data_IF_830297406284
#
_entry.id   IF_830297406284
#
_cell.length_a   1.000
_cell.length_b   1.000
_cell.length_c   1.000
_cell.angle_alpha   90.00
_cell.angle_beta   90.00
_cell.angle_gamma   90.00
#
_symmetry.space_group_name_H-M   'P 1'
#
loop_
_entity.id
_entity.type
_entity.pdbx_description
1 polymer ?
#
# COMPACT_ATOMS: atom_id res chain seq x y z
N UNK A 1 -0.32 67.09 31.70
CA UNK A 1 0.10 66.49 30.27
C UNK A 1 -0.25 64.96 30.34
N UNK A 2 -1.30 64.27 29.59
CA UNK A 2 -1.35 62.67 29.79
C UNK A 2 -0.57 61.94 28.55
N UNK A 3 0.22 61.26 28.96
CA UNK A 3 1.16 60.50 27.67
C UNK A 3 0.63 59.49 27.11
N UNK A 4 -0.01 59.39 26.23
CA UNK A 4 -0.81 58.47 25.39
C UNK A 4 0.40 57.68 24.81
N UNK A 5 0.47 56.35 25.57
CA UNK A 5 0.97 55.20 24.99
C UNK A 5 0.43 54.32 23.47
N UNK A 6 1.00 54.55 22.39
CA UNK A 6 0.23 53.73 21.47
C UNK A 6 1.43 52.28 21.29
N UNK A 7 0.26 51.51 21.79
CA UNK A 7 0.70 49.93 21.61
C UNK A 7 0.55 49.71 20.17
N UNK A 8 1.80 49.77 19.35
CA UNK A 8 1.64 49.44 17.50
C UNK A 8 1.62 47.67 17.83
N UNK A 9 0.52 47.37 17.55
CA UNK A 9 0.26 45.40 17.49
C UNK A 9 1.07 45.22 16.39
N UNK A 10 2.26 44.80 16.38
CA UNK A 10 2.92 43.67 15.16
C UNK A 10 2.53 43.21 14.84
N UNK A 11 1.25 42.74 14.05
CA UNK A 11 0.91 41.44 13.21
C UNK A 11 1.85 40.72 12.70
N UNK A 12 2.75 39.66 13.47
CA UNK A 12 3.80 38.46 12.97
C UNK A 12 2.57 37.02 11.48
N UNK A 13 2.40 38.20 10.77
CA UNK A 13 2.30 37.59 9.46
C UNK A 13 3.15 36.30 9.21
N UNK A 14 2.94 35.17 9.62
CA UNK A 14 3.47 33.62 10.07
C UNK A 14 3.59 33.32 8.23
N UNK A 15 4.89 33.50 7.51
CA UNK A 15 5.03 33.34 5.98
C UNK A 15 5.24 31.21 6.53
N UNK A 16 3.81 30.45 6.31
CA UNK A 16 4.01 29.17 6.37
C UNK A 16 4.93 29.14 4.67
N UNK A 17 6.49 28.81 4.63
CA UNK A 17 6.55 28.58 3.65
C UNK A 17 6.32 27.17 3.03
N UNK A 18 5.36 26.86 2.35
CA UNK A 18 5.19 25.82 1.44
C UNK A 18 5.95 25.03 1.06
N UNK A 19 6.82 23.66 1.34
CA UNK A 19 7.40 23.74 0.36
C UNK A 19 6.85 22.79 -0.38
N UNK A 20 7.25 23.45 -1.82
CA UNK A 20 6.64 23.05 -3.28
C UNK A 20 7.89 22.01 -3.23
N UNK A 21 7.18 20.53 -2.95
CA UNK A 21 8.15 19.58 -2.93
C UNK A 21 8.23 19.25 -4.77
N UNK A 22 8.94 19.75 -5.19
CA UNK A 22 8.89 19.60 -6.89
C UNK A 22 9.04 17.57 -6.86
N UNK A 23 7.85 17.24 -7.01
CA UNK A 23 7.89 16.10 -7.15
C UNK A 23 8.51 15.29 -8.40
N UNK A 24 9.17 14.79 -8.67
CA UNK A 24 9.83 14.02 -10.00
C UNK A 24 8.45 13.40 -10.32
N UNK A 25 7.61 13.17 -11.73
CA UNK A 25 6.63 13.11 -12.23
C UNK A 25 7.00 11.36 -12.35
N UNK A 26 5.77 10.52 -11.79
CA UNK A 26 6.23 9.29 -11.49
C UNK A 26 4.38 8.49 -11.22
N UNK A 27 4.85 7.26 -11.94
CA UNK A 27 3.08 6.62 -11.78
C UNK A 27 3.37 6.00 -10.33
N UNK A 28 2.73 5.83 -9.23
CA UNK A 28 2.62 4.75 -8.00
C UNK A 28 1.62 3.36 -8.67
N UNK A 29 1.85 2.57 -8.41
CA UNK A 29 1.31 1.13 -8.96
C UNK A 29 0.78 -0.07 -7.64
N UNK A 30 -0.30 0.64 -7.12
CA UNK A 30 -0.83 -0.41 -5.82
C UNK A 30 -1.35 -1.55 -6.32
N UNK A 31 -0.45 -3.10 -6.32
CA UNK A 31 -1.38 -4.26 -6.74
C UNK A 31 -1.59 -4.87 -5.36
N UNK A 32 -3.02 -4.95 -5.53
CA UNK A 32 -3.66 -5.62 -4.39
C UNK A 32 -3.68 -6.84 -4.03
N UNK A 33 -4.17 -7.89 -3.03
CA UNK A 33 -3.70 -9.15 -2.54
C UNK A 33 -5.00 -9.57 -3.86
N UNK A 34 -6.20 -8.71 -4.27
CA UNK A 34 -7.08 -9.72 -4.93
C UNK A 34 -7.09 -9.63 -6.18
N UNK A 35 -5.76 -9.08 -6.49
CA UNK A 35 -5.18 -8.67 -8.20
C UNK A 35 -5.78 -7.63 -8.84
N UNK A 36 -6.13 -6.44 -8.18
CA UNK A 36 -6.13 -5.20 -8.60
C UNK A 36 -5.05 -4.47 -8.74
N UNK A 37 -4.76 -3.89 -9.87
CA UNK A 37 -3.79 -2.63 -9.99
C UNK A 37 -4.19 -1.32 -9.57
N UNK A 38 -4.14 -0.60 -8.63
CA UNK A 38 -4.22 0.81 -8.37
C UNK A 38 -3.27 2.06 -8.89
N UNK A 39 -3.41 2.60 -9.63
CA UNK A 39 -3.15 3.51 -10.09
C UNK A 39 -3.16 5.03 -9.38
N UNK A 40 -1.79 5.60 -9.04
CA UNK A 40 -1.81 7.10 -8.65
C UNK A 40 -0.85 7.96 -8.89
N UNK A 41 -1.08 9.13 -9.71
CA UNK A 41 -0.09 10.32 -10.26
C UNK A 41 -0.33 11.55 -10.04
N UNK A 42 0.44 12.22 -9.41
CA UNK A 42 0.56 13.60 -9.77
C UNK A 42 1.14 14.58 -10.73
N UNK A 43 0.55 15.47 -11.09
CA UNK A 43 0.83 16.00 -12.55
C UNK A 43 0.57 17.50 -12.03
N UNK A 44 1.60 18.18 -12.85
CA UNK A 44 2.08 19.43 -12.48
C UNK A 44 1.85 20.18 -13.73
N UNK A 45 0.25 21.02 -14.73
CA UNK A 45 0.41 21.52 -15.82
C UNK A 45 0.57 22.95 -15.43
N UNK A 46 0.65 23.38 -16.55
CA UNK A 46 1.17 25.02 -16.40
C UNK A 46 -0.54 25.87 -16.36
N UNK A 47 -0.18 26.88 -15.62
CA UNK A 47 -1.28 27.94 -15.00
C UNK A 47 -2.83 28.05 -15.88
N UNK A 48 -1.80 28.62 -17.35
CA UNK A 48 -2.73 28.88 -18.47
C UNK A 48 -2.99 28.11 -19.23
N UNK A 49 -2.94 26.49 -19.62
CA UNK A 49 -3.72 25.68 -19.92
C UNK A 49 -4.79 25.13 -19.34
N UNK A 50 -5.70 25.37 -20.02
CA UNK A 50 -7.05 24.94 -20.15
C UNK A 50 -7.09 23.21 -19.78
N UNK A 51 -6.42 22.59 -20.52
CA UNK A 51 -6.87 21.45 -20.94
C UNK A 51 -5.06 20.39 -21.10
N UNK A 52 -5.04 19.44 -20.49
CA UNK A 52 -3.78 18.67 -20.60
C UNK A 52 -4.09 17.23 -20.84
N UNK A 53 -2.96 16.18 -21.98
CA UNK A 53 -3.21 14.91 -22.17
C UNK A 53 -2.27 14.09 -21.41
N UNK A 54 -2.32 13.40 -20.72
CA UNK A 54 -2.46 11.95 -20.23
C UNK A 54 -2.15 10.76 -20.33
N UNK A 55 -1.15 10.26 -20.98
CA UNK A 55 -0.73 8.72 -21.13
C UNK A 55 -1.20 8.11 -19.91
N UNK A 56 -2.42 6.83 -20.25
CA UNK A 56 -2.31 6.50 -19.12
C UNK A 56 -2.01 4.80 -19.35
N UNK A 57 -1.63 3.95 -18.45
CA UNK A 57 -1.11 2.80 -18.48
C UNK A 57 -2.06 1.66 -19.24
N UNK A 58 -2.89 1.59 -19.31
CA UNK A 58 -3.93 0.70 -20.11
C UNK A 58 -5.31 1.11 -20.54
N UNK A 59 -6.05 0.69 -21.56
CA UNK A 59 -7.15 1.17 -22.11
C UNK A 59 -8.14 0.84 -21.54
N UNK A 60 -8.21 -0.12 -20.29
CA UNK A 60 -9.47 -0.47 -19.57
C UNK A 60 -9.48 -0.03 -18.05
N UNK A 61 -9.75 1.16 -18.10
CA UNK A 61 -9.71 1.47 -16.35
C UNK A 61 -10.99 1.87 -16.08
N UNK A 62 -11.13 1.85 -14.48
CA UNK A 62 -12.45 2.02 -14.12
C UNK A 62 -11.91 2.83 -12.30
N UNK A 63 -12.80 3.37 -11.95
CA UNK A 63 -12.36 4.76 -10.82
C UNK A 63 -11.63 5.07 -11.19
N UNK A 64 -12.09 6.24 -12.11
CA UNK A 64 -11.13 7.29 -12.66
C UNK A 64 -11.91 8.66 -11.42
N UNK A 65 -10.82 9.02 -11.20
CA UNK A 65 -10.57 10.31 -10.02
C UNK A 65 -9.66 11.19 -10.65
N UNK A 66 -10.04 12.35 -11.15
CA UNK A 66 -8.98 13.86 -11.33
C UNK A 66 -9.72 14.87 -10.75
N UNK A 67 -8.65 15.24 -9.57
CA UNK A 67 -8.99 16.39 -8.77
C UNK A 67 -7.40 18.03 -8.77
N UNK A 68 -8.06 18.42 -8.48
CA UNK A 68 -7.60 19.86 -8.41
C UNK A 68 -6.38 19.91 -7.38
N UNK A 69 -6.01 21.48 -6.57
CA UNK A 69 -5.14 21.09 -5.74
C UNK A 69 -6.21 21.95 -4.58
N UNK A 70 -7.25 22.12 -4.96
CA UNK A 70 -8.53 22.84 -3.98
C UNK A 70 -9.80 21.20 -3.68
N UNK A 71 -9.45 20.04 -4.16
CA UNK A 71 -9.71 19.30 -4.22
C UNK A 71 -11.46 19.30 -4.90
N UNK A 72 -11.51 20.12 -6.09
CA UNK A 72 -12.60 20.22 -7.04
C UNK A 72 -12.29 18.75 -7.99
N UNK A 73 -13.65 18.50 -8.39
CA UNK A 73 -13.09 16.87 -9.42
C UNK A 73 -12.96 17.78 -10.71
N UNK A 74 -12.07 17.26 -11.64
CA UNK A 74 -11.72 17.53 -12.65
C UNK A 74 -12.64 16.89 -13.73
N UNK A 75 -12.95 17.33 -15.07
CA UNK A 75 -13.59 16.55 -16.51
C UNK A 75 -12.60 15.76 -17.03
N UNK A 76 -12.81 14.73 -17.53
CA UNK A 76 -12.28 13.79 -18.00
C UNK A 76 -12.88 13.05 -19.13
N UNK A 77 -11.88 12.99 -20.46
CA UNK A 77 -12.04 12.03 -21.39
C UNK A 77 -11.21 11.12 -21.72
N UNK A 78 -11.84 10.16 -22.15
CA UNK A 78 -10.43 9.11 -22.80
C UNK A 78 -10.94 8.33 -23.99
N UNK A 79 -9.78 8.58 -24.66
CA UNK A 79 -9.71 8.14 -26.16
C UNK A 79 -8.78 6.38 -25.78
N UNK A 80 -8.26 5.86 -26.15
CA UNK A 80 -7.60 4.35 -26.27
C UNK A 80 -6.91 4.76 -24.41
N UNK A 81 -5.24 5.23 -24.76
CA UNK A 81 -4.88 5.33 -23.56
C UNK A 81 -4.46 7.16 -23.04
N UNK A 82 -4.99 7.85 -24.45
CA UNK A 82 -4.60 9.05 -24.12
C UNK A 82 -6.01 9.49 -22.58
N UNK A 83 -6.01 10.24 -21.93
CA UNK A 83 -6.55 10.57 -21.08
C UNK A 83 -6.39 11.91 -21.35
N UNK A 84 -7.19 13.44 -21.94
CA UNK A 84 -7.69 14.43 -21.67
C UNK A 84 -7.90 15.12 -19.95
N UNK A 85 -7.75 15.62 -19.48
CA UNK A 85 -8.36 16.42 -18.43
C UNK A 85 -8.49 17.85 -18.58
N UNK A 86 -9.38 18.36 -18.28
CA UNK A 86 -9.84 19.99 -18.06
C UNK A 86 -9.17 20.60 -16.96
N UNK A 87 -8.19 21.01 -16.70
CA UNK A 87 -7.40 21.59 -15.76
C UNK A 87 -7.82 23.01 -15.48
N UNK A 88 -8.18 23.60 -16.60
CA UNK A 88 -9.06 24.92 -16.00
C UNK A 88 -7.97 25.84 -15.27
N UNK A 89 -7.18 25.69 -15.89
CA UNK A 89 -5.63 26.38 -14.66
C UNK A 89 -5.21 26.34 -13.76
N UNK A 90 -5.94 25.18 -13.33
CA UNK A 90 -5.32 24.21 -12.28
C UNK A 90 -3.71 23.89 -11.99
N UNK A 91 -2.96 24.39 -10.71
CA UNK A 91 -1.92 24.22 -10.40
C UNK A 91 -1.02 22.75 -10.20
N UNK A 92 -1.88 21.79 -9.84
CA UNK A 92 -1.41 20.21 -9.80
C UNK A 92 -2.80 19.58 -9.91
N UNK A 93 -2.46 18.11 -10.44
CA UNK A 93 -4.10 17.22 -10.43
C UNK A 93 -3.40 15.88 -10.10
N UNK A 94 -4.33 15.83 -8.81
CA UNK A 94 -4.13 14.19 -8.43
C UNK A 94 -5.10 13.27 -9.60
N UNK A 95 -4.40 12.48 -10.21
CA UNK A 95 -4.91 11.29 -11.20
C UNK A 95 -5.20 10.04 -10.20
N UNK A 96 -5.96 9.44 -10.28
CA UNK A 96 -6.17 8.12 -9.28
C UNK A 96 -7.23 7.20 -9.92
N UNK A 97 -6.72 6.13 -11.03
CA UNK A 97 -7.97 4.96 -11.09
C UNK A 97 -7.71 3.62 -11.02
N UNK A 98 -8.45 2.76 -11.27
CA UNK A 98 -7.96 1.22 -11.20
C UNK A 98 -7.83 0.85 -12.67
N UNK A 99 -6.29 -0.22 -13.07
CA UNK A 99 -5.88 -0.42 -14.49
C UNK A 99 -5.85 -1.73 -14.40
N UNK A 100 -6.39 -2.36 -15.64
CA UNK A 100 -6.30 -3.82 -16.06
C UNK A 100 -5.20 -4.00 -16.96
N UNK A 101 -4.28 -4.47 -15.94
CA UNK A 101 -2.87 -4.73 -16.15
C UNK A 101 -2.48 -5.72 -15.90
N UNK A 102 -3.09 -6.31 -15.45
CA UNK A 102 -2.84 -7.71 -14.36
C UNK A 102 -3.48 -9.08 -14.58
N UNK A 103 -2.69 -10.14 -14.39
CA UNK A 103 -3.33 -11.40 -14.79
C UNK A 103 -2.55 -12.35 -14.04
N UNK A 104 -3.90 -13.96 -14.06
CA UNK A 104 -3.63 -14.52 -13.14
C UNK A 104 -3.68 -15.66 -13.75
N UNK A 105 -2.63 -16.75 -13.75
CA UNK A 105 -2.16 -18.62 -14.11
C UNK A 105 -1.61 -18.80 -13.40
N UNK A 106 -1.77 -20.04 -12.95
CA UNK A 106 -1.10 -21.01 -12.11
C UNK A 106 -0.24 -20.44 -11.21
N UNK A 107 -1.31 -20.00 -10.03
CA UNK A 107 -0.34 -19.43 -8.81
C UNK A 107 0.88 -18.23 -8.74
N UNK A 108 0.70 -17.54 -10.26
CA UNK A 108 1.90 -16.19 -10.63
C UNK A 108 0.63 -15.46 -11.41
N UNK A 109 0.89 -13.89 -10.66
CA UNK A 109 0.70 -13.00 -10.85
C UNK A 109 1.37 -12.38 -11.93
N UNK A 110 0.59 -12.10 -13.39
CA UNK A 110 1.60 -11.28 -14.19
C UNK A 110 1.33 -9.69 -14.16
N UNK A 111 1.94 -8.85 -13.84
CA UNK A 111 1.90 -7.52 -14.34
C UNK A 111 2.43 -7.05 -15.48
N UNK A 112 1.46 -6.49 -16.53
CA UNK A 112 2.34 -6.02 -17.71
C UNK A 112 1.59 -4.74 -18.44
N UNK A 113 2.26 -3.81 -18.19
CA UNK A 113 2.12 -1.85 -18.57
C UNK A 113 3.47 -1.37 -19.56
N UNK A 114 3.04 -0.81 -19.94
CA UNK A 114 4.32 0.52 -20.28
C UNK A 114 3.73 1.72 -19.91
N UNK A 115 4.76 2.45 -19.82
CA UNK A 115 4.95 4.00 -18.95
C UNK A 115 5.78 4.94 -19.43
N UNK A 116 5.68 6.10 -20.04
CA UNK A 116 6.92 6.88 -20.44
C UNK A 116 7.49 7.81 -19.49
N UNK A 117 7.20 7.46 -18.09
CA UNK A 117 7.64 8.19 -16.71
C UNK A 117 7.90 6.95 -15.76
N UNK A 118 8.98 7.33 -14.95
CA UNK A 118 9.16 6.43 -13.80
C UNK A 118 7.91 5.60 -12.97
N UNK A 119 8.28 4.41 -12.71
CA UNK A 119 7.03 3.78 -11.86
C UNK A 119 7.89 3.50 -10.51
N UNK A 120 6.74 3.13 -9.08
CA UNK A 120 6.80 2.57 -8.29
C UNK A 120 5.81 2.06 -8.03
N UNK A 121 6.20 0.24 -8.09
CA UNK A 121 5.24 -0.73 -8.30
C UNK A 121 5.22 -1.31 -6.41
N UNK A 122 4.43 -1.32 -5.52
CA UNK A 122 4.11 -1.51 -4.15
C UNK A 122 3.07 -2.96 -4.68
N UNK A 123 3.82 -4.13 -4.20
CA UNK A 123 3.53 -5.45 -4.47
C UNK A 123 3.18 -6.06 -3.11
N UNK A 124 1.83 -6.83 -3.27
CA UNK A 124 0.73 -6.93 -2.26
C UNK A 124 1.99 -8.03 -1.20
N UNK A 125 1.71 -7.55 0.33
CA UNK A 125 2.20 -8.56 1.82
C UNK A 125 2.43 -9.79 1.01
N UNK A 126 3.62 -10.12 1.71
CA UNK A 126 4.15 -11.84 1.68
C UNK A 126 4.28 -12.66 -0.26
N UNK A 127 3.70 -11.27 -0.62
CA UNK A 127 4.84 -11.58 -2.01
C UNK A 127 5.97 -12.04 -2.33
N UNK A 128 6.36 -13.19 -3.87
CA UNK A 128 7.79 -13.09 -3.84
C UNK A 128 8.13 -13.25 -5.39
N UNK A 129 8.82 -11.95 -5.62
CA UNK A 129 9.34 -11.79 -7.25
C UNK A 129 10.15 -12.95 -7.85
N UNK A 130 9.19 -13.23 -8.92
CA UNK A 130 9.67 -14.51 -9.80
C UNK A 130 10.36 -13.86 -10.73
N UNK A 131 9.61 -13.03 -11.93
CA UNK A 131 10.44 -12.60 -13.09
C UNK A 131 10.23 -11.19 -13.12
N UNK A 132 11.05 -10.63 -13.65
CA UNK A 132 11.42 -9.16 -13.88
C UNK A 132 11.73 -8.70 -15.67
N UNK A 133 11.20 -7.76 -16.56
CA UNK A 133 12.19 -7.88 -17.97
C UNK A 133 12.62 -6.80 -17.72
N UNK A 134 13.14 -5.49 -16.74
CA UNK A 134 14.21 -4.56 -16.66
C UNK A 134 14.64 -4.64 -15.41
N UNK A 135 15.91 -3.79 -14.95
CA UNK A 135 16.96 -3.65 -13.89
C UNK A 135 15.71 -2.50 -13.21
N UNK A 136 15.73 -2.79 -12.23
CA UNK A 136 14.70 -1.86 -11.46
C UNK A 136 15.99 -0.58 -10.63
N UNK A 137 14.92 0.54 -11.09
CA UNK A 137 16.26 2.10 -9.97
C UNK A 137 17.02 1.67 -8.48
N UNK A 138 15.49 1.20 -8.18
CA UNK A 138 15.93 0.93 -6.53
C UNK A 138 14.91 -0.21 -6.19
N UNK A 139 15.34 -1.22 -4.87
CA UNK A 139 14.40 -2.14 -4.53
C UNK A 139 14.37 -1.94 -3.01
N UNK A 140 12.69 -1.74 -2.81
CA UNK A 140 12.69 -1.90 -0.94
C UNK A 140 12.18 -3.54 -0.83
N UNK A 141 11.95 -3.48 0.63
CA UNK A 141 11.13 -4.89 1.05
C UNK A 141 10.22 -5.35 0.05
N UNK A 142 8.91 -4.73 0.14
CA UNK A 142 8.23 -4.65 -1.30
C UNK A 142 7.67 -3.75 -2.63
N UNK A 143 8.76 -2.82 -2.43
CA UNK A 143 8.58 -1.52 -3.48
C UNK A 143 9.54 -1.69 -4.70
N UNK A 144 9.12 -1.82 -5.66
CA UNK A 144 10.34 -1.71 -6.75
C UNK A 144 10.13 -0.40 -7.89
N UNK A 145 11.68 0.36 -7.71
CA UNK A 145 11.03 1.67 -9.12
C UNK A 145 11.99 1.06 -9.90
N UNK A 146 11.13 1.10 -11.42
CA UNK A 146 11.16 0.77 -12.56
C UNK A 146 11.48 2.01 -13.26
N UNK A 147 12.20 1.65 -14.01
CA UNK A 147 12.58 2.91 -15.38
C UNK A 147 11.18 3.28 -16.34
N UNK A 148 11.50 3.97 -17.11
CA UNK A 148 9.98 4.14 -18.26
C UNK A 148 10.50 2.82 -19.17
N UNK A 149 9.41 2.71 -19.44
CA UNK A 149 9.28 1.85 -21.01
C UNK A 149 7.91 0.32 -20.91
N UNK A 150 8.54 -0.94 -22.01
CA UNK A 150 7.69 -1.47 -21.24
C UNK A 150 7.61 -2.69 -20.22
N UNK A 151 7.28 -2.77 -19.08
CA UNK A 151 7.42 -3.31 -17.61
C UNK A 151 6.45 -4.54 -17.70
N UNK A 152 7.02 -5.74 -17.62
CA UNK A 152 6.88 -7.09 -17.08
C UNK A 152 7.06 -7.59 -16.00
N UNK A 153 6.43 -8.04 -14.98
CA UNK A 153 6.95 -8.11 -13.17
C UNK A 153 5.91 -9.33 -13.31
N UNK A 154 6.33 -10.44 -13.08
CA UNK A 154 5.48 -11.52 -12.37
C UNK A 154 5.89 -11.80 -10.82
N UNK A 155 5.05 -12.10 -10.12
CA UNK A 155 4.92 -12.39 -8.50
C UNK A 155 4.23 -13.48 -8.30
N UNK A 156 4.54 -14.32 -7.10
CA UNK A 156 3.39 -15.01 -6.03
C UNK A 156 3.10 -14.99 -4.97
N UNK A 157 1.92 -14.76 -4.24
CA UNK A 157 1.59 -14.34 -3.06
C UNK A 157 1.75 -15.93 -2.10
N UNK A 158 2.66 -15.76 -1.11
CA UNK A 158 2.57 -17.15 -0.32
C UNK A 158 1.02 -17.15 0.19
N UNK A 159 0.57 -18.12 0.18
CA UNK A 159 -0.71 -18.68 0.58
C UNK A 159 -0.52 -18.57 2.44
N UNK A 160 -1.64 -17.96 3.02
CA UNK A 160 -1.82 -18.02 4.68
C UNK A 160 -2.18 -19.08 4.87
N UNK A 161 -2.22 -20.32 5.75
CA UNK A 161 -2.82 -21.28 6.02
C UNK A 161 -3.25 -21.03 7.94
N UNK A 162 -4.82 -21.40 8.13
CA UNK A 162 -5.30 -21.20 9.51
C UNK A 162 -5.14 -22.90 9.62
N UNK A 163 -4.98 -22.50 10.71
CA UNK A 163 -5.06 -24.29 11.57
C UNK A 163 -5.60 -24.16 13.30
N UNK A 164 -6.59 -25.24 13.19
CA UNK A 164 -7.41 -24.99 14.69
C UNK A 164 -6.30 -26.50 15.30
N UNK A 165 -6.71 -25.81 16.60
CA UNK A 165 -6.02 -26.40 17.65
C UNK A 165 -6.97 -26.70 18.51
N UNK A 166 -7.49 -27.95 19.35
CA UNK A 166 -8.45 -28.37 20.42
C UNK A 166 -7.68 -28.29 21.77
N UNK A 167 -7.47 -27.43 22.49
CA UNK A 167 -7.39 -27.92 23.88
C UNK A 167 -7.97 -28.34 25.23
N UNK A 168 -7.56 -28.91 25.83
CA UNK A 168 -8.28 -28.78 27.13
C UNK A 168 -8.30 -28.10 28.15
N UNK A 169 -9.26 -27.52 28.92
CA UNK A 169 -8.92 -26.76 30.23
C UNK A 169 -9.81 -26.75 30.88
N UNK A 170 -9.76 -27.20 31.95
CA UNK A 170 -10.54 -27.67 33.39
C UNK A 170 -11.31 -28.79 32.10
N UNK A 171 -12.82 -28.65 32.21
CA UNK A 171 -13.53 -29.72 32.27
C UNK A 171 -14.21 -29.28 30.79
N UNK A 172 -13.62 -28.54 30.19
CA UNK A 172 -14.14 -28.22 28.33
C UNK A 172 -13.23 -28.01 27.30
N UNK A 173 -13.48 -28.29 26.32
CA UNK A 173 -12.51 -28.08 25.15
C UNK A 173 -12.54 -26.23 24.50
N UNK A 174 -11.29 -25.87 24.10
CA UNK A 174 -11.28 -24.38 23.74
C UNK A 174 -10.53 -25.30 22.85
N UNK A 175 -10.73 -23.82 21.57
CA UNK A 175 -10.24 -23.45 20.10
C UNK A 175 -9.25 -22.64 20.12
N UNK A 176 -7.97 -22.80 19.89
CA UNK A 176 -6.38 -21.90 19.54
C UNK A 176 -6.84 -22.11 17.73
N UNK A 177 -7.12 -21.01 17.78
CA UNK A 177 -6.85 -20.76 16.04
C UNK A 177 -5.17 -19.89 15.90
N UNK A 178 -4.31 -20.99 14.86
CA UNK A 178 -3.32 -19.85 14.26
C UNK A 178 -3.14 -19.82 13.02
N UNK A 179 -3.03 -18.32 12.56
CA UNK A 179 -2.59 -18.53 11.23
C UNK A 179 -1.16 -17.43 10.58
N UNK A 180 -0.70 -18.06 9.57
CA UNK A 180 0.57 -18.09 9.44
C UNK A 180 0.83 -18.45 7.56
N UNK A 181 1.79 -17.52 7.75
CA UNK A 181 2.33 -17.88 6.21
C UNK A 181 3.23 -18.80 5.98
N UNK A 182 3.20 -19.21 6.58
CA UNK A 182 4.55 -20.62 6.77
C UNK A 182 3.88 -22.08 7.31
N UNK A 183 4.21 -23.05 7.52
CA UNK A 183 3.88 -24.06 7.97
C UNK A 183 4.12 -24.20 9.63
N UNK A 184 2.95 -25.05 10.23
CA UNK A 184 3.14 -25.00 11.87
C UNK A 184 3.43 -26.82 11.26
N UNK A 185 4.76 -27.28 11.92
CA UNK A 185 5.30 -28.06 11.66
C UNK A 185 4.66 -29.22 12.97
N UNK A 186 5.00 -28.16 14.43
CA UNK A 186 4.29 -29.29 15.67
C UNK A 186 3.44 -27.77 16.26
N UNK A 187 2.69 -28.55 17.49
CA UNK A 187 1.94 -27.69 18.20
C UNK A 187 2.12 -28.48 19.36
N UNK A 188 2.28 -27.63 20.82
CA UNK A 188 2.16 -28.57 21.93
C UNK A 188 1.49 -27.78 22.84
N UNK A 189 0.68 -27.77 23.74
CA UNK A 189 -0.09 -27.28 24.86
C UNK A 189 -0.25 -28.17 25.82
N UNK A 190 0.17 -26.74 27.05
CA UNK A 190 -0.45 -28.04 28.49
C UNK A 190 -0.54 -26.68 29.17
N UNK A 191 -0.56 -26.73 30.41
CA UNK A 191 -1.24 -26.00 31.79
C UNK A 191 -0.84 -24.76 31.72
N UNK A 192 0.57 -24.63 31.40
CA UNK A 192 1.67 -23.40 31.58
C UNK A 192 2.21 -22.82 30.33
N UNK A 193 1.85 -23.35 28.84
CA UNK A 193 3.01 -23.08 28.16
C UNK A 193 1.84 -23.55 26.50
N UNK A 194 1.95 -22.73 25.19
CA UNK A 194 1.36 -23.25 24.46
C UNK A 194 2.89 -23.07 23.45
N UNK A 195 2.94 -23.89 22.74
CA UNK A 195 4.16 -24.11 21.71
C UNK A 195 3.34 -24.46 20.35
N UNK A 196 4.50 -23.47 19.39
CA UNK A 196 4.57 -23.73 17.86
C UNK A 196 5.91 -23.58 17.22
N UNK A 197 6.09 -24.92 15.92
CA UNK A 197 7.28 -24.88 15.48
C UNK A 197 6.55 -24.49 14.31
N UNK A 198 7.20 -23.39 13.86
CA UNK A 198 6.97 -22.78 12.36
C UNK A 198 8.06 -23.20 11.69
N UNK A 199 8.21 -23.61 10.48
CA UNK A 199 8.77 -24.04 9.75
C UNK A 199 9.36 -22.31 8.78
N UNK A 200 10.58 -21.99 8.75
CA UNK A 200 10.82 -20.76 8.20
C UNK A 200 10.18 -19.65 9.49
N UNK A 201 10.93 -18.53 8.98
CA UNK A 201 11.11 -17.23 9.84
C UNK A 201 9.20 -16.65 9.27
N UNK A 202 8.18 -16.67 9.81
CA UNK A 202 6.92 -16.57 9.18
C UNK A 202 6.22 -15.41 10.83
N UNK A 203 5.20 -14.46 10.60
CA UNK A 203 4.36 -14.02 11.17
C UNK A 203 3.25 -14.48 11.96
N UNK A 204 2.84 -15.11 12.68
CA UNK A 204 2.05 -15.51 13.29
C UNK A 204 0.77 -14.89 14.28
N UNK A 205 -0.45 -15.25 13.65
CA UNK A 205 -1.27 -14.51 14.42
C UNK A 205 -2.15 -15.98 15.18
N UNK A 206 -1.98 -15.47 16.40
CA UNK A 206 -3.01 -16.55 17.33
C UNK A 206 -3.95 -16.09 18.14
N UNK A 207 -5.01 -17.15 17.80
CA UNK A 207 -6.30 -16.58 18.32
C UNK A 207 -6.55 -17.25 19.83
N UNK A 208 -6.01 -16.99 20.64
CA UNK A 208 -6.69 -17.44 22.05
C UNK A 208 -7.95 -17.22 22.87
N UNK A 209 -8.99 -17.99 23.49
CA UNK A 209 -10.00 -17.61 23.74
C UNK A 209 -9.30 -17.04 25.28
N UNK A 210 -10.26 -16.29 25.82
CA UNK A 210 -9.76 -15.79 27.14
C UNK A 210 -9.48 -16.87 29.06
N UNK A 211 -10.65 -18.08 28.36
CA UNK A 211 -10.35 -18.90 29.14
C UNK A 211 -9.22 -19.54 29.94
N UNK A 212 -8.30 -19.52 28.45
CA UNK A 212 -7.31 -20.14 28.21
C UNK A 212 -6.16 -19.17 28.84
N UNK A 213 -6.20 -17.97 27.83
CA UNK A 213 -5.57 -16.76 28.42
C UNK A 213 -5.95 -15.50 28.87
N UNK A 214 -6.05 -15.49 30.33
CA UNK A 214 -6.80 -14.08 30.92
C UNK A 214 -5.98 -13.15 30.58
N UNK A 215 -4.62 -12.95 30.67
CA UNK A 215 -4.39 -11.40 30.51
C UNK A 215 -3.23 -11.85 29.30
N UNK A 216 -2.94 -11.04 28.04
CA UNK A 216 -2.37 -11.26 27.36
C UNK A 216 -0.95 -10.82 27.27
N UNK A 217 -0.71 -9.59 28.21
CA UNK A 217 0.63 -8.91 28.73
C UNK A 217 1.51 -9.94 29.55
N UNK A 218 0.93 -11.19 30.14
CA UNK A 218 1.27 -11.97 30.68
C UNK A 218 2.50 -12.82 29.68
N UNK A 219 2.56 -12.86 29.15
CA UNK A 219 2.75 -14.20 27.57
C UNK A 219 4.28 -13.69 27.55
N UNK A 220 4.87 -14.80 28.01
CA UNK A 220 6.54 -14.58 27.24
C UNK A 220 6.53 -15.39 25.80
N UNK A 221 7.16 -14.80 24.60
CA UNK A 221 7.43 -15.08 23.64
C UNK A 221 8.74 -15.38 23.29
N UNK A 222 8.84 -17.12 23.35
CA UNK A 222 10.31 -17.39 23.70
C UNK A 222 11.27 -16.93 24.84
N UNK A 223 10.14 -16.96 25.95
CA UNK A 223 11.04 -16.20 27.35
C UNK A 223 11.30 -15.15 27.79
N UNK A 224 10.53 -14.30 26.74
CA UNK A 224 11.03 -12.53 26.98
C UNK A 224 9.79 -12.09 26.38
N UNK A 225 9.69 -10.83 27.60
CA UNK A 225 8.23 -10.16 27.90
C UNK A 225 8.00 -9.41 26.66
N UNK A 226 6.84 -9.66 25.95
CA UNK A 226 5.98 -9.49 25.04
C UNK A 226 5.70 -7.91 25.07
N UNK A 227 5.71 -6.84 24.38
CA UNK A 227 4.90 -5.38 24.30
C UNK A 227 4.40 -5.30 23.12
N UNK A 228 2.99 -5.78 23.59
CA UNK A 228 1.70 -5.90 22.70
C UNK A 228 1.50 -4.15 22.35
#
# INVERSE_FOLDING_TARGET
MKLQIIVILLATVGIVAGVAQLGDEQIFITVTTEGKAKISQSIFPETFVSTIDVQIVSENISNLLAIDEKNIILGTTQDDKLLKIATLGASAVDLKYNADILSYESGIFKLKYSSELKSKVDLPPLSKLVSLNTIPIEITDEEYVLPPGDISLSFSIRPVTSKEFIIPVDQSEYKIEAISAAKIEQFSANADEIQFIIKDKAIVLTIIPTPVMANPNDVLLNGEEVEF
#
